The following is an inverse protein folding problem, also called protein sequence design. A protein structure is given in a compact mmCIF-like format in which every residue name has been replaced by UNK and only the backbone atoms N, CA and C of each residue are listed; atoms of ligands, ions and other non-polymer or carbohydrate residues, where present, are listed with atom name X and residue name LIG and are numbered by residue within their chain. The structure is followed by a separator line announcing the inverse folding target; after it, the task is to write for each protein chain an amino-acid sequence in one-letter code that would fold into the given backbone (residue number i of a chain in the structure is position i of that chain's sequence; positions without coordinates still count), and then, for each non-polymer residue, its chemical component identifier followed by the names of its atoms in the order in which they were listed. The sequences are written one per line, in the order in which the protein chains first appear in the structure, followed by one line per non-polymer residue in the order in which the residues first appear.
data_IF_497853943619
#
_entry.id   IF_497853943619
#
_cell.length_a   1.000
_cell.length_b   1.000
_cell.length_c   1.000
_cell.angle_alpha   90.00
_cell.angle_beta   90.00
_cell.angle_gamma   90.00
#
_symmetry.space_group_name_H-M   'P 1'
#
loop_
_entity.id
_entity.type
_entity.pdbx_description
1 polymer ?
#
# COMPACT_ATOMS: atom_id res chain seq x y z
N UNK A 1 6.92 -13.28 4.56
CA UNK A 1 6.45 -11.91 4.81
C UNK A 1 7.70 -10.98 5.50
N UNK A 2 8.16 -11.16 6.40
CA UNK A 2 9.77 -10.11 6.39
C UNK A 2 10.81 -10.03 5.09
N UNK A 3 10.53 -10.47 3.94
CA UNK A 3 11.20 -10.50 2.80
C UNK A 3 10.97 -9.61 2.06
N UNK A 4 10.07 -8.74 1.61
CA UNK A 4 10.08 -7.72 1.10
C UNK A 4 9.45 -6.65 1.74
N UNK A 5 10.14 -6.42 2.76
CA UNK A 5 10.17 -4.92 3.37
C UNK A 5 11.74 -4.69 3.43
N UNK A 6 12.50 -5.17 3.38
CA UNK A 6 14.23 -5.07 2.39
C UNK A 6 15.02 -4.37 1.45
N UNK A 7 13.44 -4.49 0.75
CA UNK A 7 13.68 -4.00 -0.63
C UNK A 7 13.64 -2.49 -1.05
N UNK A 8 13.35 -1.79 -0.19
CA UNK A 8 12.75 -0.30 -0.09
C UNK A 8 11.77 -0.11 -0.67
N UNK A 9 11.05 -0.82 -1.29
CA UNK A 9 9.37 -0.95 -1.80
C UNK A 9 8.69 0.43 -1.31
N UNK A 10 8.73 1.44 -2.32
CA UNK A 10 8.43 2.34 -2.46
C UNK A 10 6.24 2.14 -2.32
N UNK A 11 5.89 2.21 -0.76
CA UNK A 11 4.72 1.56 -0.68
C UNK A 11 3.35 2.63 -1.07
N UNK A 12 4.22 3.73 -1.68
CA UNK A 12 3.67 5.37 -2.24
C UNK A 12 3.73 5.31 -3.59
N UNK A 13 4.13 4.10 -4.06
CA UNK A 13 4.17 4.00 -5.85
C UNK A 13 2.76 4.71 -6.39
N UNK A 14 2.64 4.56 -7.55
CA UNK A 14 1.45 5.05 -8.11
C UNK A 14 1.67 3.99 -9.44
N UNK A 15 0.65 3.46 -9.53
CA UNK A 15 0.12 2.04 -10.64
C UNK A 15 -0.43 3.26 -11.88
N UNK A 16 -0.44 2.65 -13.16
CA UNK A 16 -0.63 3.62 -14.18
C UNK A 16 -1.65 4.49 -14.35
N UNK A 17 -2.70 4.29 -13.44
CA UNK A 17 -3.90 4.75 -13.33
C UNK A 17 -3.95 6.09 -12.14
N UNK A 18 -2.37 6.08 -11.55
CA UNK A 18 -2.45 6.78 -10.38
C UNK A 18 -2.84 6.57 -9.03
N UNK A 19 -2.87 5.29 -9.13
CA UNK A 19 -3.59 4.45 -7.89
C UNK A 19 -2.44 3.58 -6.67
N UNK A 20 -2.52 4.21 -5.42
CA UNK A 20 -1.31 3.62 -4.44
C UNK A 20 -2.05 2.11 -4.05
N UNK A 21 -0.95 1.13 -3.60
CA UNK A 21 -1.58 0.00 -2.97
C UNK A 21 -2.55 0.02 -1.90
N UNK A 22 -2.42 1.23 -1.24
CA UNK A 22 -3.44 1.81 -0.15
C UNK A 22 -5.03 1.96 -0.69
N UNK A 23 -4.85 2.97 -1.96
CA UNK A 23 -6.53 2.98 -2.76
C UNK A 23 -6.71 2.17 -3.15
N UNK A 24 -5.99 0.67 -3.96
CA UNK A 24 -6.40 -0.28 -4.32
C UNK A 24 -7.58 -1.29 -3.24
N UNK A 25 -6.45 -1.39 -2.24
CA UNK A 25 -6.84 -2.35 -0.96
C UNK A 25 -8.31 -1.60 -0.77
N UNK A 26 -8.29 -0.21 -0.78
CA UNK A 26 -9.77 0.53 -0.14
C UNK A 26 -10.98 0.18 -1.17
N UNK A 27 -10.47 0.05 -2.54
CA UNK A 27 -10.94 -0.11 -3.43
C UNK A 27 -11.78 -1.39 -3.57
N UNK A 28 -10.71 -2.49 -3.14
CA UNK A 28 -11.35 -3.72 -2.59
C UNK A 28 -12.16 -4.51 -1.55
N UNK A 29 -12.01 -3.26 -0.59
CA UNK A 29 -12.92 -3.38 0.37
C UNK A 29 -11.85 -4.13 1.53
N UNK A 30 -10.69 -4.55 0.82
CA UNK A 30 -9.66 -5.21 1.93
C UNK A 30 -8.84 -4.55 2.84
N UNK A 31 -9.43 -4.20 4.55
CA UNK A 31 -9.18 -3.98 5.44
C UNK A 31 -8.03 -4.42 5.97
N UNK A 32 -7.70 -5.53 5.77
CA UNK A 32 -6.61 -6.31 6.45
C UNK A 32 -5.32 -5.72 5.36
N UNK A 33 -5.56 -5.95 4.23
CA UNK A 33 -4.67 -5.46 3.50
C UNK A 33 -4.16 -3.84 3.46
N UNK A 34 -5.18 -2.86 3.66
CA UNK A 34 -5.08 -1.72 4.03
C UNK A 34 -4.30 -1.19 5.93
N UNK A 35 -4.65 -2.40 6.61
CA UNK A 35 -4.07 -2.19 7.95
C UNK A 35 -2.48 -2.35 8.12
N UNK A 36 -2.31 -3.38 7.02
CA UNK A 36 -0.84 -3.86 6.65
C UNK A 36 -0.23 -2.62 6.13
N UNK A 37 -0.49 -2.37 4.68
CA UNK A 37 -0.15 -0.86 4.29
C UNK A 37 0.40 0.26 5.53
N UNK A 38 -1.00 0.38 6.14
CA UNK A 38 -0.80 1.74 7.20
C UNK A 38 0.38 1.27 7.77
N UNK A 39 0.53 0.15 8.67
CA UNK A 39 1.52 -0.11 9.83
C UNK A 39 2.84 -0.33 9.01
N UNK A 40 2.91 -0.74 7.69
CA UNK A 40 4.72 -0.39 6.81
C UNK A 40 4.60 1.20 6.57
N UNK A 41 3.75 2.50 6.59
CA UNK A 41 3.95 3.90 6.82
C UNK A 41 3.41 3.79 4.96
N UNK A 42 2.91 3.30 4.70
CA UNK A 42 1.88 4.10 3.48
C UNK A 42 1.03 5.25 3.47
N UNK A 43 1.14 6.29 2.77
CA UNK A 43 0.26 7.41 3.13
C UNK A 43 -0.86 7.20 2.54
N UNK A 44 -1.75 7.54 3.62
CA UNK A 44 -3.37 7.48 3.18
C UNK A 44 -3.96 8.86 2.18
N UNK A 45 -3.21 9.63 2.50
CA UNK A 45 -3.67 11.08 1.68
C UNK A 45 -3.01 11.31 0.15
N UNK A 46 -2.16 10.09 -0.49
CA UNK A 46 -1.70 10.49 -1.96
C UNK A 46 -2.20 9.73 -2.66
#
# INVERSE_FOLDING_TARGET
MQFLISHGIDLNAKDVDGKTALKLAMEDDNTEAAELLLAHGANPNI
#
